data_IF_710641497025
#
_entry.id   IF_710641497025
#
_cell.length_a   1.000
_cell.length_b   1.000
_cell.length_c   1.000
_cell.angle_alpha   90.00
_cell.angle_beta   90.00
_cell.angle_gamma   90.00
#
_symmetry.space_group_name_H-M   'P 1'
#
loop_
_entity.id
_entity.type
_entity.pdbx_description
1 polymer ?
#
# COMPACT_ATOMS: atom_id res chain seq x y z
N UNK A 1 -37.92 9.89 24.56
CA UNK A 1 -36.38 9.84 24.53
C UNK A 1 -36.09 11.28 24.57
N UNK A 2 -34.71 11.79 25.50
CA UNK A 2 -34.49 13.09 25.14
C UNK A 2 -34.21 13.27 23.84
N UNK A 3 -34.38 14.51 23.22
CA UNK A 3 -34.03 15.23 21.94
C UNK A 3 -31.98 14.64 21.35
N UNK A 4 -31.66 14.77 22.51
CA UNK A 4 -30.55 14.37 22.50
C UNK A 4 -30.04 13.05 22.06
N UNK A 5 -30.78 12.10 22.72
CA UNK A 5 -30.32 10.65 22.39
C UNK A 5 -30.93 10.32 20.98
N UNK A 6 -32.10 10.75 20.27
CA UNK A 6 -31.99 10.75 19.11
C UNK A 6 -30.90 11.18 17.93
N UNK A 7 -30.35 12.54 18.46
CA UNK A 7 -29.38 13.28 17.49
C UNK A 7 -28.50 12.18 17.41
N UNK A 8 -27.66 11.82 19.19
CA UNK A 8 -26.69 11.22 18.72
C UNK A 8 -26.49 9.56 18.47
N UNK A 9 -27.71 8.85 18.13
CA UNK A 9 -28.11 7.78 17.69
C UNK A 9 -27.98 8.08 16.38
N UNK A 10 -28.42 9.06 15.37
CA UNK A 10 -28.93 9.19 13.81
C UNK A 10 -26.66 9.51 13.94
N UNK A 11 -26.12 11.10 14.47
CA UNK A 11 -24.85 10.88 14.44
C UNK A 11 -23.48 9.85 14.20
N UNK A 12 -24.19 9.10 15.35
CA UNK A 12 -23.26 7.76 15.57
C UNK A 12 -23.62 7.03 14.06
N UNK A 13 -24.50 6.49 13.51
CA UNK A 13 -24.77 6.20 12.45
C UNK A 13 -24.08 6.34 11.42
N UNK A 14 -24.37 8.05 11.38
CA UNK A 14 -23.29 8.60 9.97
C UNK A 14 -21.98 8.38 10.44
N UNK A 15 -21.43 8.44 11.40
CA UNK A 15 -19.93 8.47 11.92
C UNK A 15 -19.27 6.85 11.84
N UNK A 16 -20.37 5.93 12.11
CA UNK A 16 -19.90 4.29 11.38
C UNK A 16 -19.93 4.23 10.34
N UNK A 17 -21.05 4.51 9.41
CA UNK A 17 -20.70 4.39 7.95
C UNK A 17 -19.62 5.03 7.17
N UNK A 18 -19.58 6.42 7.51
CA UNK A 18 -18.73 7.17 7.23
C UNK A 18 -17.33 6.99 7.63
N UNK A 19 -16.61 6.23 8.42
CA UNK A 19 -15.60 5.38 9.52
C UNK A 19 -15.51 4.40 8.28
N UNK A 20 -16.46 3.18 7.96
CA UNK A 20 -16.01 2.29 7.39
C UNK A 20 -16.03 2.16 6.08
N UNK A 21 -16.79 3.13 5.52
CA UNK A 21 -16.61 3.67 3.90
C UNK A 21 -15.05 4.54 3.78
N UNK A 22 -14.38 5.02 4.45
CA UNK A 22 -13.34 5.89 4.46
C UNK A 22 -12.56 4.74 4.86
N UNK A 23 -12.58 3.86 5.51
CA UNK A 23 -11.33 3.21 6.40
C UNK A 23 -11.29 1.77 5.11
N UNK A 24 -12.20 1.31 4.42
CA UNK A 24 -11.77 0.15 2.88
C UNK A 24 -11.61 0.76 2.24
N UNK A 25 -11.69 2.59 1.58
CA UNK A 25 -11.14 2.88 0.50
C UNK A 25 -9.67 3.51 0.98
N UNK A 26 -9.44 3.79 2.06
CA UNK A 26 -8.14 4.12 2.90
C UNK A 26 -6.90 3.02 2.66
N UNK A 27 -7.74 1.24 3.67
CA UNK A 27 -7.05 0.70 3.23
C UNK A 27 -6.63 0.28 2.27
N UNK A 28 -7.34 0.36 1.28
CA UNK A 28 -7.57 -0.42 -0.46
C UNK A 28 -6.35 0.24 -1.05
N UNK A 29 -6.51 1.81 -0.94
CA UNK A 29 -5.06 2.82 -1.43
C UNK A 29 -4.11 2.53 -1.14
N UNK A 30 -3.45 2.46 0.43
CA UNK A 30 -2.33 1.94 1.21
C UNK A 30 -2.04 1.02 1.02
N UNK A 31 -2.52 -0.70 0.66
CA UNK A 31 -2.39 -1.56 0.83
C UNK A 31 -1.93 -1.54 -1.05
N UNK A 32 -2.52 -1.52 -1.98
CA UNK A 32 -2.38 -0.93 -3.61
C UNK A 32 -1.00 -0.37 -3.88
N UNK A 33 -0.91 0.95 -3.28
CA UNK A 33 0.27 1.54 -2.79
C UNK A 33 1.69 1.26 -2.65
N UNK A 34 1.40 0.31 -2.01
CA UNK A 34 2.94 -0.27 -1.07
C UNK A 34 3.25 -1.57 -2.31
N UNK A 35 1.92 -2.49 -2.56
CA UNK A 35 2.40 -3.23 -3.45
C UNK A 35 3.14 -2.51 -4.64
N UNK A 36 3.21 -1.41 -5.19
CA UNK A 36 3.15 -1.27 -6.60
C UNK A 36 4.60 -0.36 -5.98
N UNK A 37 4.98 0.34 -4.62
CA UNK A 37 6.10 0.46 -4.49
C UNK A 37 7.34 -0.97 -4.16
N UNK A 38 6.75 -1.70 -3.91
CA UNK A 38 7.17 -2.95 -3.88
C UNK A 38 7.99 -3.35 -5.29
N UNK A 39 7.09 -3.50 -6.30
CA UNK A 39 7.19 -3.54 -7.67
C UNK A 39 8.02 -2.66 -8.50
N UNK A 40 7.84 -1.19 -8.21
CA UNK A 40 9.33 -0.33 -8.57
C UNK A 40 10.27 -1.05 -8.05
N UNK A 41 10.34 -0.95 -6.51
CA UNK A 41 12.01 -1.50 -6.34
C UNK A 41 12.15 -2.92 -6.95
N UNK A 42 11.14 -3.59 -7.37
CA UNK A 42 12.04 -5.20 -8.21
C UNK A 42 12.50 -4.26 -9.13
N UNK A 43 11.79 -3.86 -9.89
CA UNK A 43 11.75 -3.18 -11.25
C UNK A 43 13.22 -2.49 -11.56
N UNK A 44 13.61 -1.56 -10.56
CA UNK A 44 14.92 -0.99 -10.23
C UNK A 44 15.93 -1.70 -10.03
N UNK A 45 15.84 -2.47 -9.37
CA UNK A 45 16.90 -3.77 -9.04
C UNK A 45 17.29 -4.21 -10.38
N UNK A 46 16.04 -5.15 -11.06
CA UNK A 46 16.44 -5.79 -12.50
C UNK A 46 17.30 -4.58 -13.13
N UNK A 47 16.65 -3.37 -13.45
CA UNK A 47 17.69 -2.62 -14.73
C UNK A 47 18.39 -1.75 -13.83
N UNK A 48 18.93 -1.92 -12.84
CA UNK A 48 20.28 -1.78 -12.14
C UNK A 48 21.42 -3.25 -12.53
N UNK A 49 21.03 -4.60 -12.36
CA UNK A 49 21.55 -5.35 -12.78
C UNK A 49 21.61 -5.68 -14.49
N UNK A 50 20.76 -5.16 -15.14
CA UNK A 50 20.91 -4.92 -16.30
C UNK A 50 21.99 -3.85 -16.82
N UNK A 51 22.28 -2.83 -16.21
CA UNK A 51 23.05 -2.20 -16.27
C UNK A 51 24.32 -2.43 -16.20
N UNK A 52 24.78 -3.04 -15.22
CA UNK A 52 25.89 -3.90 -14.78
C UNK A 52 26.14 -4.91 -16.21
N UNK A 53 25.19 -5.74 -16.42
CA UNK A 53 25.80 -6.24 -17.64
C UNK A 53 25.55 -5.57 -18.96
N UNK A 54 25.79 -4.66 -18.85
CA UNK A 54 25.58 -4.22 -20.25
C UNK A 54 27.30 -3.40 -19.89
N UNK A 55 27.55 -2.63 -18.90
CA UNK A 55 28.30 -1.89 -18.45
C UNK A 55 29.97 -3.22 -18.79
N UNK A 56 29.39 -4.04 -18.18
CA UNK A 56 30.73 -5.42 -17.94
C UNK A 56 30.75 -6.34 -19.68
N UNK A 57 29.84 -6.38 -20.46
CA UNK A 57 30.06 -6.53 -21.63
C UNK A 57 30.57 -5.65 -22.72
N UNK A 58 30.23 -4.44 -22.35
CA UNK A 58 30.35 -3.26 -23.54
C UNK A 58 32.33 -2.43 -23.02
N UNK A 59 32.62 -2.62 -22.04
CA UNK A 59 33.96 -1.73 -20.95
C UNK A 59 34.88 -2.59 -20.66
N UNK A 60 33.95 -3.87 -20.07
CA UNK A 60 34.87 -4.60 -19.07
C UNK A 60 35.73 -5.86 -20.05
N UNK A 61 35.06 -6.78 -20.81
CA UNK A 61 35.27 -7.98 -21.34
C UNK A 61 35.92 -7.76 -22.45
N UNK A 62 35.91 -5.94 -23.33
CA UNK A 62 37.08 -6.47 -24.37
C UNK A 62 38.79 -5.82 -23.88
N UNK A 63 38.08 -5.21 -22.38
CA UNK A 63 39.80 -4.72 -21.76
C UNK A 63 40.54 -6.42 -21.64
N UNK A 64 39.44 -7.30 -21.30
CA UNK A 64 40.31 -8.79 -20.58
C UNK A 64 40.45 -9.51 -21.60
N UNK A 65 40.69 -9.67 -22.88
CA UNK A 65 39.95 -10.46 -24.16
C UNK A 65 41.75 -11.03 -24.39
N UNK A 66 42.60 -10.56 -23.85
CA UNK A 66 43.71 -11.00 -23.99
C UNK A 66 43.97 -12.46 -22.72
N UNK A 67 43.84 -11.93 -21.67
CA UNK A 67 44.02 -12.51 -20.35
C UNK A 67 43.55 -13.77 -20.30
N UNK A 68 41.77 -13.66 -20.96
CA UNK A 68 40.71 -14.99 -21.10
C UNK A 68 41.07 -15.95 -21.90
N UNK A 69 42.18 -16.05 -22.98
CA UNK A 69 42.87 -16.54 -23.53
C UNK A 69 43.64 -17.77 -22.37
N UNK A 70 43.85 -17.32 -21.50
CA UNK A 70 45.13 -17.79 -20.99
C UNK A 70 44.49 -18.31 -19.74
N UNK A 71 43.61 -17.52 -19.23
CA UNK A 71 42.83 -17.78 -17.60
C UNK A 71 41.15 -17.83 -17.57
N UNK A 72 40.43 -18.26 -17.37
CA UNK A 72 39.00 -17.64 -17.57
C UNK A 72 38.70 -16.87 -16.24
N UNK A 73 38.42 -15.62 -16.72
CA UNK A 73 38.00 -14.33 -16.08
C UNK A 73 37.02 -14.74 -15.61
N UNK A 74 35.83 -14.93 -14.50
CA UNK A 74 34.01 -14.35 -14.26
C UNK A 74 33.62 -13.34 -14.60
N UNK A 75 34.92 -12.10 -14.21
CA UNK A 75 34.39 -10.77 -13.98
C UNK A 75 34.29 -10.27 -15.12
N UNK A 76 34.68 -10.95 -16.55
CA UNK A 76 34.36 -10.71 -18.33
C UNK A 76 33.15 -11.00 -18.52
N UNK A 77 32.12 -11.75 -17.71
CA UNK A 77 30.79 -12.50 -18.07
C UNK A 77 29.91 -11.33 -17.19
N UNK A 78 29.09 -10.94 -18.62
CA UNK A 78 28.00 -9.57 -17.56
C UNK A 78 27.24 -10.33 -16.68
N UNK A 79 26.53 -11.65 -16.53
CA UNK A 79 25.60 -11.91 -15.90
C UNK A 79 26.26 -12.74 -14.66
N UNK A 80 27.57 -12.39 -14.72
CA UNK A 80 28.49 -12.90 -12.99
C UNK A 80 28.99 -11.37 -12.29
N UNK A 81 28.96 -10.28 -13.26
CA UNK A 81 29.06 -9.21 -12.50
C UNK A 81 27.41 -8.49 -11.62
N UNK A 82 27.24 -8.89 -12.60
CA UNK A 82 25.25 -8.32 -11.90
C UNK A 82 25.11 -9.22 -10.99
N UNK A 83 25.25 -10.71 -10.90
CA UNK A 83 25.27 -11.61 -9.45
C UNK A 83 26.12 -11.40 -8.25
N UNK A 84 27.25 -11.13 -9.15
CA UNK A 84 28.54 -10.53 -7.72
C UNK A 84 27.77 -9.14 -6.98
N UNK A 85 27.65 -8.37 -8.14
CA UNK A 85 27.30 -6.98 -7.41
C UNK A 85 25.32 -7.21 -6.46
N UNK A 86 24.61 -7.72 -6.84
CA UNK A 86 23.91 -7.88 -5.97
C UNK A 86 23.68 -8.90 -4.81
N UNK A 87 24.60 -9.52 -4.76
CA UNK A 87 25.41 -10.56 -4.24
C UNK A 87 25.99 -9.26 -2.66
N UNK A 88 26.38 -8.64 -3.20
CA UNK A 88 26.95 -7.70 -2.01
C UNK A 88 25.76 -6.96 -1.92
N UNK A 89 24.49 -6.39 -2.42
CA UNK A 89 23.99 -5.57 -1.39
C UNK A 89 22.75 -6.42 -0.82
N UNK A 90 22.94 -7.89 -1.18
CA UNK A 90 22.25 -9.02 0.18
C UNK A 90 23.18 -9.18 0.93
N UNK A 91 23.92 -8.55 1.15
CA UNK A 91 24.93 -8.95 2.74
C UNK A 91 24.55 -8.23 3.64
N UNK A 92 24.02 -6.35 3.04
CA UNK A 92 23.62 -5.57 3.95
C UNK A 92 22.09 -5.88 4.00
N UNK A 93 21.23 -6.18 3.40
CA UNK A 93 20.16 -6.22 3.38
C UNK A 93 19.55 -7.72 2.62
N UNK A 94 19.71 -9.27 3.44
CA UNK A 94 19.24 -10.04 3.21
C UNK A 94 18.23 -10.62 2.86
N UNK A 95 17.22 -10.21 3.01
CA UNK A 95 15.83 -10.02 2.46
C UNK A 95 15.60 -9.64 1.08
N UNK A 96 16.61 -9.29 0.12
CA UNK A 96 16.63 -8.68 -1.25
C UNK A 96 17.59 -10.00 -1.82
N UNK A 97 16.97 -10.55 -3.08
CA UNK A 97 17.76 -11.44 -3.88
C UNK A 97 17.54 -11.14 -5.26
N UNK A 98 18.87 -11.83 -5.89
CA UNK A 98 18.73 -11.53 -7.31
C UNK A 98 19.76 -12.94 -7.80
N UNK A 99 18.89 -13.80 -8.83
CA UNK A 99 19.57 -15.03 -9.42
C UNK A 99 18.89 -14.61 -10.69
N UNK A 100 20.07 -14.91 -11.32
CA UNK A 100 20.06 -15.70 -13.20
C UNK A 100 19.73 -16.80 -13.08
N UNK A 101 18.78 -17.48 -13.15
CA UNK A 101 18.53 -19.20 -12.50
C UNK A 101 17.93 -19.28 -14.42
N UNK A 102 18.98 -20.69 -14.17
CA UNK A 102 19.27 -20.94 -15.84
C UNK A 102 18.91 -22.68 -15.82
N UNK A 103 18.05 -23.11 -16.81
CA UNK A 103 18.17 -24.69 -16.99
C UNK A 103 19.18 -25.21 -16.72
N UNK A 104 20.28 -24.67 -17.75
CA UNK A 104 21.47 -25.35 -18.06
C UNK A 104 22.71 -24.39 -18.42
N UNK A 105 22.95 -24.36 -16.56
CA UNK A 105 24.00 -22.90 -16.40
C UNK A 105 25.40 -23.57 -16.75
N UNK A 106 25.92 -22.32 -17.01
CA UNK A 106 28.06 -22.76 -17.06
C UNK A 106 28.24 -23.03 -15.39
N UNK A 107 27.66 -22.01 -14.63
CA UNK A 107 28.22 -21.55 -13.13
C UNK A 107 26.75 -22.40 -12.07
N UNK A 108 27.38 -23.73 -11.73
CA UNK A 108 26.04 -24.43 -10.85
C UNK A 108 25.13 -23.95 -9.96
N UNK A 109 25.73 -22.93 -9.18
CA UNK A 109 25.41 -21.76 -8.24
C UNK A 109 23.74 -21.03 -8.60
N UNK A 110 23.80 -20.73 -10.58
CA UNK A 110 22.64 -20.29 -10.96
C UNK A 110 21.40 -21.56 -11.47
N UNK A 111 21.83 -22.70 -11.46
CA UNK A 111 21.08 -23.87 -11.57
C UNK A 111 19.55 -23.36 -11.05
N UNK A 112 18.60 -23.07 -11.86
CA UNK A 112 17.23 -23.13 -11.64
C UNK A 112 16.49 -24.12 -10.42
N UNK A 113 16.31 -23.29 -9.35
CA UNK A 113 15.55 -24.32 -8.62
C UNK A 113 13.67 -24.68 -9.22
N UNK A 114 12.99 -25.92 -8.79
CA UNK A 114 11.58 -26.27 -9.46
C UNK A 114 10.57 -24.97 -9.53
N UNK A 115 10.52 -23.72 -8.60
CA UNK A 115 9.66 -22.81 -8.80
C UNK A 115 10.33 -22.01 -10.45
N UNK A 116 11.95 -22.10 -10.13
CA UNK A 116 12.09 -20.76 -11.06
C UNK A 116 12.35 -22.02 -12.17
N UNK A 117 12.09 -22.62 -12.31
CA UNK A 117 11.46 -23.78 -13.71
C UNK A 117 10.26 -23.40 -14.26
N UNK A 118 9.80 -23.62 -13.48
CA UNK A 118 8.18 -23.37 -13.40
C UNK A 118 7.60 -21.89 -14.27
N UNK A 119 9.12 -20.76 -13.85
CA UNK A 119 8.62 -19.52 -14.59
C UNK A 119 9.66 -19.68 -15.60
N UNK A 120 10.49 -20.38 -16.18
CA UNK A 120 11.04 -20.40 -17.05
C UNK A 120 10.30 -21.13 -18.14
N UNK A 121 9.41 -22.19 -17.61
CA UNK A 121 8.69 -22.60 -18.81
C UNK A 121 7.33 -21.64 -18.97
N UNK A 122 6.82 -21.41 -18.39
CA UNK A 122 6.01 -20.07 -18.69
C UNK A 122 6.89 -18.95 -19.63
N UNK A 123 7.81 -18.83 -19.53
CA UNK A 123 8.66 -18.20 -20.66
C UNK A 123 8.36 -18.77 -22.05
N UNK A 124 8.80 -20.12 -22.13
CA UNK A 124 8.83 -20.92 -23.31
C UNK A 124 7.46 -21.22 -23.80
N UNK A 125 6.47 -21.61 -23.04
CA UNK A 125 5.03 -21.44 -23.26
C UNK A 125 4.50 -19.85 -24.44
N UNK A 126 4.57 -18.72 -23.39
CA UNK A 126 4.31 -17.56 -23.47
C UNK A 126 5.69 -17.02 -24.38
N UNK A 127 6.30 -16.58 -25.53
CA UNK A 127 7.57 -16.22 -26.13
C UNK A 127 7.56 -14.78 -25.93
N UNK A 128 6.20 -14.04 -26.11
CA UNK A 128 5.89 -12.66 -26.28
C UNK A 128 5.98 -11.78 -24.80
N UNK A 129 6.03 -13.20 -23.63
CA UNK A 129 5.86 -12.32 -22.08
C UNK A 129 7.32 -11.62 -22.18
N UNK A 130 7.27 -10.29 -21.47
CA UNK A 130 8.25 -9.67 -21.32
C UNK A 130 8.50 -9.92 -19.70
N UNK A 131 7.70 -10.22 -19.19
CA UNK A 131 7.60 -10.30 -17.35
C UNK A 131 6.95 -11.11 -16.80
N UNK A 132 7.22 -11.40 -15.93
CA UNK A 132 6.45 -12.12 -14.71
C UNK A 132 6.46 -12.23 -13.56
N UNK A 133 5.55 -11.67 -12.78
CA UNK A 133 5.20 -10.73 -11.41
C UNK A 133 4.49 -12.12 -10.94
N UNK A 134 4.75 -12.38 -9.81
CA UNK A 134 4.30 -13.27 -8.59
C UNK A 134 4.82 -13.07 -7.15
N UNK A 135 4.22 -13.68 -5.99
CA UNK A 135 4.63 -13.73 -4.56
C UNK A 135 4.49 -15.09 -4.67
N UNK A 136 5.26 -15.36 -2.93
CA UNK A 136 5.59 -16.27 -2.37
C UNK A 136 5.98 -16.18 -1.05
N UNK A 137 5.65 -16.92 -0.51
CA UNK A 137 6.27 -17.45 1.20
C UNK A 137 7.99 -17.82 1.17
N UNK A 138 8.98 -17.06 1.89
CA UNK A 138 10.53 -17.45 1.73
C UNK A 138 10.43 -17.26 3.79
N UNK A 139 11.67 -18.03 4.19
CA UNK A 139 12.22 -17.99 5.30
C UNK A 139 12.15 -16.42 5.82
N UNK A 140 12.45 -15.80 4.94
CA UNK A 140 12.61 -13.95 5.37
C UNK A 140 10.88 -13.33 5.18
N UNK A 141 9.96 -14.13 5.27
CA UNK A 141 8.62 -13.35 4.99
C UNK A 141 8.08 -13.68 3.52
N UNK A 142 6.75 -13.30 3.10
CA UNK A 142 6.52 -12.98 1.97
C UNK A 142 7.24 -12.22 1.36
N UNK A 143 7.68 -12.31 0.15
CA UNK A 143 8.58 -11.64 -1.15
C UNK A 143 7.14 -11.68 -2.27
N UNK A 144 7.73 -10.39 -2.87
CA UNK A 144 7.26 -10.52 -4.84
C UNK A 144 8.44 -10.89 -5.34
N UNK A 145 8.31 -11.43 -6.12
CA UNK A 145 9.52 -11.66 -6.82
C UNK A 145 9.07 -11.14 -8.55
N UNK A 146 9.69 -10.72 -9.16
CA UNK A 146 9.79 -10.40 -10.49
C UNK A 146 10.83 -11.15 -11.53
N UNK A 147 10.16 -11.29 -12.86
CA UNK A 147 11.24 -12.13 -13.82
C UNK A 147 11.42 -11.82 -14.76
N UNK A 148 12.45 -11.79 -15.67
CA UNK A 148 12.71 -11.92 -16.93
C UNK A 148 13.20 -12.64 -18.07
N UNK A 149 12.76 -13.37 -19.05
CA UNK A 149 13.23 -13.83 -19.67
C UNK A 149 14.81 -14.21 -20.07
N UNK A 150 15.94 -14.88 -19.87
CA UNK A 150 16.63 -14.82 -20.64
C UNK A 150 17.19 -15.98 -21.48
N UNK A 151 17.00 -14.81 -22.85
CA UNK A 151 17.29 -15.34 -24.29
C UNK A 151 18.37 -14.83 -24.85
N UNK A 152 18.95 -16.29 -25.33
CA UNK A 152 20.47 -15.70 -26.59
C UNK A 152 19.46 -15.42 -27.80
N UNK A 153 19.24 -13.55 -27.56
CA UNK A 153 19.46 -13.01 -28.98
C UNK A 153 20.62 -12.52 -29.86
N UNK A 154 21.82 -12.76 -28.91
CA UNK A 154 23.14 -12.45 -29.74
C UNK A 154 23.91 -13.69 -30.34
N UNK A 155 24.26 -13.72 -31.35
CA UNK A 155 25.04 -15.17 -31.50
C UNK A 155 26.48 -15.39 -30.97
N UNK A 156 26.96 -14.11 -30.80
CA UNK A 156 28.41 -14.01 -30.20
C UNK A 156 28.35 -15.19 -28.96
N UNK A 157 26.93 -15.60 -28.14
CA UNK A 157 27.21 -16.28 -27.15
C UNK A 157 27.12 -17.78 -27.38
N UNK A 158 27.28 -17.85 -28.22
CA UNK A 158 27.46 -19.51 -29.12
C UNK A 158 28.78 -19.84 -29.54
N UNK A 159 29.51 -18.95 -29.34
CA UNK A 159 30.92 -19.06 -29.40
C UNK A 159 31.67 -19.86 -27.96
N UNK A 160 30.71 -19.74 -27.26
CA UNK A 160 31.05 -20.01 -26.00
C UNK A 160 30.35 -21.07 -25.29
N UNK A 161 29.13 -21.34 -25.85
CA UNK A 161 28.01 -22.42 -25.49
C UNK A 161 27.00 -23.15 -26.26
N UNK A 162 27.83 -23.29 -27.39
CA UNK A 162 27.22 -24.20 -28.61
C UNK A 162 27.83 -25.28 -28.25
N UNK A 163 28.62 -25.83 -28.21
CA UNK A 163 29.19 -27.01 -28.09
C UNK A 163 30.95 -26.81 -27.01
N UNK A 164 30.69 -28.10 -26.47
CA UNK A 164 31.77 -28.25 -25.92
C UNK A 164 33.54 -28.22 -26.64
N UNK A 165 33.55 -28.77 -27.42
CA UNK A 165 34.82 -28.24 -28.49
C UNK A 165 34.80 -26.77 -29.11
N UNK A 166 33.86 -26.18 -29.46
CA UNK A 166 33.72 -24.45 -29.57
C UNK A 166 34.24 -23.54 -28.76
N UNK A 167 34.02 -24.01 -27.27
CA UNK A 167 34.35 -22.95 -26.68
C UNK A 167 35.72 -23.06 -26.11
N UNK A 168 35.74 -22.16 -25.30
CA UNK A 168 37.30 -20.99 -25.24
C UNK A 168 37.94 -22.68 -24.15
N UNK A 169 38.99 -22.85 -24.19
CA UNK A 169 39.68 -23.95 -23.02
C UNK A 169 39.81 -23.91 -21.61
N UNK A 170 39.70 -22.08 -21.79
CA UNK A 170 40.00 -22.01 -20.24
C UNK A 170 38.55 -21.99 -19.54
N UNK A 171 37.74 -21.49 -20.31
CA UNK A 171 36.09 -22.08 -19.56
C UNK A 171 35.71 -23.48 -19.19
N UNK A 172 35.79 -24.66 -20.04
CA UNK A 172 36.01 -25.85 -19.86
C UNK A 172 36.82 -26.23 -18.59
N UNK A 173 38.19 -25.47 -18.61
CA UNK A 173 38.92 -25.88 -17.51
C UNK A 173 38.46 -25.53 -16.02
N UNK A 174 38.11 -24.70 -16.23
CA UNK A 174 36.95 -23.90 -15.16
C UNK A 174 36.08 -24.08 -14.65
N UNK A 175 34.94 -24.88 -15.28
CA UNK A 175 33.94 -25.17 -15.20
C UNK A 175 33.03 -26.36 -15.46
N UNK A 176 34.32 -27.48 -16.46
CA UNK A 176 33.98 -28.61 -16.66
C UNK A 176 33.48 -28.27 -18.06
N UNK A 177 32.59 -29.88 -18.86
CA UNK A 177 32.47 -30.14 -20.08
C UNK A 177 30.42 -30.31 -19.95
N UNK A 178 30.10 -30.70 -18.54
CA UNK A 178 29.15 -31.00 -17.83
C UNK A 178 27.29 -29.85 -18.51
N UNK A 179 27.95 -28.55 -18.01
CA UNK A 179 26.83 -27.64 -18.34
C UNK A 179 27.06 -26.41 -19.02
N UNK A 180 26.10 -25.69 -19.24
CA UNK A 180 26.62 -24.35 -19.95
C UNK A 180 26.51 -24.54 -21.49
N UNK A 181 26.37 -25.84 -21.86
CA UNK A 181 26.11 -25.53 -23.41
C UNK A 181 25.11 -26.19 -24.29
N UNK A 182 25.05 -26.63 -25.67
CA UNK A 182 23.58 -26.51 -25.74
C UNK A 182 22.59 -25.34 -26.15
N UNK A 183 23.00 -24.68 -26.00
CA UNK A 183 22.12 -23.07 -25.73
C UNK A 183 21.34 -23.07 -27.43
N UNK A 184 20.37 -22.76 -27.17
CA UNK A 184 19.71 -22.90 -28.78
C UNK A 184 19.17 -21.19 -28.82
N UNK A 185 19.41 -20.32 -30.11
CA UNK A 185 19.38 -18.80 -29.85
C UNK A 185 17.36 -18.83 -29.65
N UNK A 186 17.03 -17.43 -29.60
CA UNK A 186 15.60 -17.22 -29.24
C UNK A 186 14.95 -18.15 -28.46
N UNK A 187 15.67 -18.97 -27.84
CA UNK A 187 14.68 -19.47 -26.33
C UNK A 187 14.87 -19.19 -25.97
N UNK A 188 13.74 -19.26 -24.38
CA UNK A 188 14.02 -18.89 -22.93
C UNK A 188 14.76 -20.10 -22.34
N UNK A 189 16.02 -19.73 -21.84
CA UNK A 189 17.02 -20.54 -21.58
C UNK A 189 16.76 -20.35 -20.09
N UNK A 190 16.49 -19.13 -19.44
CA UNK A 190 16.29 -19.17 -17.84
C UNK A 190 15.73 -17.93 -18.07
N UNK A 191 15.77 -16.99 -16.74
CA UNK A 191 15.23 -16.36 -16.15
C UNK A 191 15.75 -15.49 -15.06
N UNK A 192 16.19 -14.34 -15.14
CA UNK A 192 16.80 -13.29 -14.32
C UNK A 192 15.43 -12.92 -13.53
N UNK A 193 15.52 -13.51 -11.41
CA UNK A 193 14.66 -13.48 -10.98
C UNK A 193 15.34 -12.35 -10.01
N UNK A 194 14.78 -11.20 -9.54
CA UNK A 194 14.78 -10.53 -8.33
C UNK A 194 13.50 -10.86 -7.39
N UNK A 195 13.96 -11.17 -6.01
CA UNK A 195 12.76 -10.85 -4.98
C UNK A 195 13.00 -10.01 -4.03
N UNK A 196 12.04 -9.16 -4.13
CA UNK A 196 11.74 -7.90 -2.91
C UNK A 196 10.87 -8.53 -1.27
N UNK A 197 11.25 -7.91 -0.43
CA UNK A 197 10.27 -8.05 1.02
C UNK A 197 9.03 -7.04 0.53
N UNK A 198 7.82 -7.84 0.92
CA UNK A 198 6.39 -7.37 1.09
C UNK A 198 6.26 -6.42 2.59
N UNK A 199 6.87 -6.83 3.57
CA UNK A 199 6.52 -7.22 5.13
C UNK A 199 7.00 -5.31 4.78
N UNK A 200 7.91 -4.88 5.26
CA UNK A 200 8.56 -3.65 5.45
C UNK A 200 7.20 -2.69 4.60
N UNK A 201 7.14 -2.50 3.20
CA UNK A 201 5.85 -1.69 2.67
C UNK A 201 4.92 -1.95 3.15
N UNK A 202 4.08 -3.16 3.14
CA UNK A 202 2.76 -3.37 4.02
C UNK A 202 2.72 -3.33 5.44
N UNK A 203 3.84 -3.38 5.81
CA UNK A 203 3.75 -2.79 7.84
C UNK A 203 3.61 -1.37 7.55
N UNK A 204 4.23 -0.42 6.85
CA UNK A 204 4.09 1.42 6.70
C UNK A 204 2.56 1.14 5.92
N UNK A 205 2.22 0.73 5.14
CA UNK A 205 0.66 1.34 4.73
C UNK A 205 -0.15 0.82 6.02
N UNK A 206 0.14 -0.65 6.81
CA UNK A 206 -1.09 -1.14 8.11
C UNK A 206 -0.87 0.71 9.24
N UNK A 207 0.80 1.09 9.56
CA UNK A 207 0.59 2.18 10.11
C UNK A 207 -0.27 3.40 9.49
N UNK A 208 0.14 3.58 8.81
CA UNK A 208 -0.20 4.80 7.86
C UNK A 208 -1.97 4.49 8.39
N UNK A 209 -2.71 3.35 7.87
CA UNK A 209 -3.40 3.13 7.92
C UNK A 209 -4.09 3.64 9.28
N UNK A 210 -3.59 3.08 10.48
CA UNK A 210 -4.11 3.53 12.19
C UNK A 210 -3.89 4.92 11.94
N UNK A 211 -3.13 5.52 11.51
CA UNK A 211 -2.59 6.93 11.94
C UNK A 211 -3.83 7.67 10.71
N UNK A 212 -4.21 7.36 9.70
CA UNK A 212 -5.09 8.01 8.82
C UNK A 212 -6.60 7.86 9.74
N UNK A 213 -6.77 6.88 10.10
CA UNK A 213 -8.05 6.00 10.59
C UNK A 213 -8.48 6.72 12.30
N UNK A 214 -7.11 7.10 13.34
CA UNK A 214 -7.11 7.67 14.13
C UNK A 214 -7.19 9.58 13.98
N UNK A 215 -6.93 9.71 12.88
CA UNK A 215 -7.06 11.09 12.92
C UNK A 215 -8.44 11.36 12.42
N UNK A 216 -9.15 10.99 11.20
CA UNK A 216 -10.45 10.62 11.29
C UNK A 216 -11.59 10.79 12.47
N UNK A 217 -11.33 9.56 13.31
CA UNK A 217 -12.28 9.04 14.28
C UNK A 217 -11.92 10.32 15.67
N UNK A 218 -10.86 11.16 15.30
CA UNK A 218 -10.35 11.99 16.29
C UNK A 218 -11.31 13.66 15.86
N UNK A 219 -11.55 13.86 14.79
CA UNK A 219 -11.94 15.27 13.99
C UNK A 219 -13.52 14.42 13.96
N UNK A 220 -13.80 13.38 14.43
CA UNK A 220 -15.74 13.50 14.19
C UNK A 220 -16.16 13.17 15.41
N UNK A 221 -15.51 13.00 16.57
CA UNK A 221 -15.08 12.72 17.96
C UNK A 221 -15.23 14.65 18.09
N UNK A 222 -14.29 15.26 17.89
CA UNK A 222 -14.69 16.63 18.39
C UNK A 222 -15.78 17.52 17.74
N UNK A 223 -15.89 17.36 16.37
CA UNK A 223 -17.37 17.41 15.50
C UNK A 223 -18.90 17.29 16.77
N UNK A 224 -18.43 15.69 17.02
CA UNK A 224 -19.71 14.96 18.11
C UNK A 224 -19.68 16.20 19.34
N UNK A 225 -18.73 16.38 19.87
CA UNK A 225 -18.51 17.15 21.09
C UNK A 225 -19.09 18.67 20.71
N UNK A 226 -18.67 19.74 19.58
CA UNK A 226 -18.90 20.93 19.19
C UNK A 226 -20.64 20.64 19.27
N UNK A 227 -21.29 19.86 18.25
CA UNK A 227 -22.71 19.93 18.08
C UNK A 227 -23.12 19.40 19.37
N UNK A 228 -22.94 18.74 20.13
CA UNK A 228 -23.40 18.40 21.04
C UNK A 228 -23.55 19.74 22.36
N UNK A 229 -22.38 20.31 22.74
CA UNK A 229 -22.38 21.58 23.42
C UNK A 229 -23.39 22.46 22.33
N UNK A 230 -23.39 22.93 21.10
CA UNK A 230 -24.16 23.83 20.38
C UNK A 230 -25.46 23.59 20.67
N UNK A 231 -26.54 22.22 20.12
CA UNK A 231 -27.27 21.60 20.99
C UNK A 231 -27.99 21.88 21.95
N UNK A 232 -26.93 21.69 23.19
CA UNK A 232 -27.27 21.86 24.39
C UNK A 232 -27.52 23.38 24.77
N UNK A 233 -26.64 24.53 24.50
CA UNK A 233 -26.77 25.66 24.51
C UNK A 233 -27.86 26.49 24.00
N UNK A 234 -27.92 26.18 22.90
CA UNK A 234 -28.82 26.86 21.79
C UNK A 234 -30.39 26.19 21.79
N UNK A 235 -30.68 25.19 22.14
CA UNK A 235 -31.94 24.37 21.52
C UNK A 235 -32.27 23.65 22.89
N UNK A 236 -31.55 23.14 24.00
CA UNK A 236 -32.28 22.14 24.77
C UNK A 236 -32.72 22.73 25.93
N UNK A 237 -31.45 23.84 26.31
CA UNK A 237 -31.62 24.67 27.75
C UNK A 237 -32.54 25.94 27.34
N UNK A 238 -32.84 26.42 26.53
CA UNK A 238 -33.80 27.45 26.27
C UNK A 238 -35.49 26.74 25.97
N UNK A 239 -35.14 25.85 25.57
CA UNK A 239 -36.58 24.90 24.99
C UNK A 239 -37.15 24.31 26.96
N UNK A 240 -35.76 23.63 27.42
CA UNK A 240 -36.56 23.09 28.65
C UNK A 240 -36.79 24.18 29.78
N UNK A 241 -36.24 25.74 29.57
CA UNK A 241 -36.68 26.49 30.55
C UNK A 241 -37.91 26.62 30.06
N UNK A 242 -38.29 27.44 28.64
CA UNK A 242 -39.64 27.72 28.80
C UNK A 242 -40.74 26.72 28.88
N UNK A 243 -40.79 25.14 28.68
CA UNK A 243 -41.33 23.74 28.94
C UNK A 243 -41.73 24.36 30.49
N UNK A 244 -40.71 24.22 31.32
CA UNK A 244 -40.70 24.78 33.21
C UNK A 244 -41.58 25.65 32.80
N UNK A 245 -41.33 26.90 32.62
CA UNK A 245 -42.66 28.32 32.61
C UNK A 245 -43.52 27.56 32.19
N UNK A 246 -43.89 26.92 31.37
CA UNK A 246 -45.51 26.78 30.74
C UNK A 246 -45.78 26.15 31.76
N UNK A 247 -45.87 24.89 32.21
CA UNK A 247 -45.93 24.18 33.17
C UNK A 247 -46.35 24.41 34.41
N UNK A 248 -45.23 25.60 35.01
CA UNK A 248 -45.94 26.38 36.08
C UNK A 248 -47.08 27.73 36.30
N UNK A 249 -47.26 28.09 34.84
CA UNK A 249 -48.43 28.73 34.42
C UNK A 249 -49.26 27.96 34.47
N UNK A 250 -49.35 26.42 33.89
CA UNK A 250 -50.27 25.61 33.89
C UNK A 250 -51.09 25.46 34.68
N UNK A 251 -50.26 25.04 36.09
CA UNK A 251 -50.92 25.17 37.56
C UNK A 251 -51.15 26.08 38.50
N UNK A 252 -51.40 27.64 37.78
CA UNK A 252 -51.92 28.25 38.11
C UNK A 252 -50.90 29.53 39.05
N UNK A 253 -49.69 29.54 38.37
CA UNK A 253 -48.62 29.94 38.81
C UNK A 253 -48.55 31.24 37.96
N UNK A 254 -49.19 32.38 38.54
CA UNK A 254 -49.49 33.25 36.93
C UNK A 254 -48.20 34.35 37.30
N UNK A 255 -47.62 34.62 38.42
CA UNK A 255 -46.23 35.39 39.20
C UNK A 255 -44.85 34.76 38.80
N UNK A 256 -45.17 33.73 37.47
CA UNK A 256 -43.54 33.19 37.59
C UNK A 256 -42.80 34.33 36.48
N UNK A 257 -41.67 34.78 36.47
CA UNK A 257 -40.93 35.85 36.21
C UNK A 257 -40.57 35.58 34.74
N UNK A 258 -40.79 36.76 34.25
CA UNK A 258 -41.12 36.63 32.32
C UNK A 258 -39.35 35.89 31.64
N UNK A 259 -39.80 35.15 30.49
CA UNK A 259 -38.56 34.10 29.96
C UNK A 259 -38.07 35.20 29.13
N UNK A 260 -37.07 36.16 29.23
CA UNK A 260 -36.48 37.04 28.62
C UNK A 260 -35.44 36.32 27.27
N UNK A 261 -35.90 35.50 26.35
CA UNK A 261 -34.83 34.61 25.18
C UNK A 261 -34.33 36.12 24.77
N UNK A 262 -32.85 35.99 24.67
CA UNK A 262 -31.83 37.35 24.28
C UNK A 262 -31.67 36.41 22.72
N UNK A 263 -32.50 35.43 21.91
CA UNK A 263 -32.32 34.88 20.70
C UNK A 263 -33.36 35.56 19.89
N UNK A 264 -32.45 35.97 18.71
CA UNK A 264 -33.13 36.14 17.50
C UNK A 264 -33.67 35.18 16.56
N UNK A 265 -33.65 33.77 17.17
CA UNK A 265 -33.97 32.54 16.30
C UNK A 265 -35.36 32.28 16.46
N UNK A 266 -35.90 31.22 15.71
CA UNK A 266 -37.08 30.56 15.83
C UNK A 266 -37.64 30.52 17.39
N UNK A 267 -36.31 29.83 18.84
CA UNK A 267 -36.87 30.17 20.10
C UNK A 267 -36.86 30.86 20.55
N UNK A 268 -36.61 32.84 20.07
CA UNK A 268 -36.73 33.85 20.09
C UNK A 268 -37.99 33.95 20.10
N UNK A 269 -38.60 33.68 18.76
CA UNK A 269 -39.86 33.55 18.26
C UNK A 269 -41.35 32.99 19.34
N UNK A 270 -40.80 31.78 19.25
CA UNK A 270 -41.29 31.21 20.48
C UNK A 270 -41.85 31.94 21.94
N UNK A 271 -40.83 32.25 22.50
CA UNK A 271 -40.54 33.17 24.02
C UNK A 271 -41.72 34.07 23.75
N UNK A 272 -41.44 35.08 22.78
CA UNK A 272 -42.52 35.95 22.27
C UNK A 272 -43.92 35.72 22.37
N UNK A 273 -44.10 35.14 21.52
CA UNK A 273 -45.25 34.42 21.48
C UNK A 273 -46.07 33.59 22.81
N UNK A 274 -44.80 32.40 23.40
CA UNK A 274 -45.67 32.35 24.63
C UNK A 274 -45.90 33.76 25.48
N UNK A 275 -45.14 34.69 25.90
CA UNK A 275 -45.30 35.81 26.46
C UNK A 275 -46.66 36.38 26.58
N UNK A 276 -46.65 36.64 24.98
CA UNK A 276 -48.10 37.28 24.42
C UNK A 276 -48.94 36.37 25.21
N UNK A 277 -49.23 35.33 25.03
CA UNK A 277 -50.10 33.99 25.19
C UNK A 277 -50.60 34.36 26.61
N UNK A 278 -49.63 34.17 27.83
CA UNK A 278 -49.66 34.61 29.06
C UNK A 278 -49.99 35.62 29.85
N UNK A 279 -50.09 36.60 29.14
CA UNK A 279 -50.48 37.62 29.29
C UNK A 279 -52.03 38.21 29.09
N UNK A 280 -52.24 37.63 27.61
CA UNK A 280 -54.07 37.37 27.66
C UNK A 280 -54.56 36.16 28.94
N UNK A 281 -54.00 35.49 28.92
CA UNK A 281 -54.40 34.77 29.69
C UNK A 281 -54.69 35.23 31.54
N UNK A 282 -53.64 35.95 31.45
CA UNK A 282 -53.58 36.28 32.88
C UNK A 282 -54.73 37.50 33.03
N UNK A 283 -54.85 38.23 31.77
CA UNK A 283 -55.78 39.13 31.55
C UNK A 283 -57.77 38.98 32.01
N UNK A 284 -57.58 37.55 31.10
CA UNK A 284 -58.61 36.65 31.01
C UNK A 284 -59.39 36.31 32.89
N UNK A 285 -58.02 35.73 32.99
CA UNK A 285 -58.50 35.22 34.74
C UNK A 285 -58.82 36.48 35.43
N UNK A 286 -58.23 37.42 35.60
CA UNK A 286 -58.45 38.89 36.26
C UNK A 286 -59.92 39.22 35.82
N UNK A 287 -60.77 39.25 34.33
CA UNK A 287 -61.90 39.44 34.36
C UNK A 287 -63.05 38.48 35.06
N UNK A 288 -62.93 37.38 35.36
CA UNK A 288 -63.78 36.55 35.46
C UNK A 288 -63.73 36.50 37.53
N UNK A 289 -62.54 37.21 37.98
CA UNK A 289 -62.65 37.22 39.30
C UNK A 289 -63.54 38.85 39.67
N UNK A 290 -64.02 39.50 38.68
CA UNK A 290 -64.58 40.91 38.92
C UNK A 290 -66.04 40.51 38.70
#
# INVERSE_FOLDING_TARGET
MKLLVKFNLVFLLVFVVGLAVSGTVARKLLQDGAHEEVLDRARLLMENAMAVSAYTANQVAPLLETQMKYTFLPQSVPAYSSTEVLNALRKAHPEYAYKAAMLNPTNPRDRAQDWEEDVIMQFKQEPERAEFIGQRDTPAGRSLYIARPIKIVNANCLRCHSTVDAAPASLVEKYGPANGFGWVMNEALGAQVVSVPMSVPLQRADRAFVVVMGLLASVFLLIGVALNLMLWQLVIQPVSQLSKLADRVSLGELDAPEFKARARDEIGVLSDSFSRMRRSLVHAMKMLDT
#
